data_IF_137847657420
#
_entry.id   IF_137847657420
#
_cell.length_a   1.000
_cell.length_b   1.000
_cell.length_c   1.000
_cell.angle_alpha   90.00
_cell.angle_beta   90.00
_cell.angle_gamma   90.00
#
_symmetry.space_group_name_H-M   'P 1'
#
loop_
_entity.id
_entity.type
_entity.pdbx_description
1 polymer ?
#
# COMPACT_ATOMS: atom_id res chain seq x y z
N UNK A 1 -23.27 -56.52 -23.86
CA UNK A 1 -21.82 -55.52 -22.58
C UNK A 1 -21.83 -53.74 -22.59
N UNK A 2 -22.17 -53.50 -23.79
CA UNK A 2 -21.96 -52.05 -23.88
C UNK A 2 -22.67 -51.16 -22.90
N UNK A 3 -24.11 -51.67 -22.39
CA UNK A 3 -25.18 -50.65 -21.61
C UNK A 3 -24.14 -50.41 -20.06
N UNK A 4 -23.72 -51.34 -19.55
CA UNK A 4 -23.12 -51.54 -18.51
C UNK A 4 -21.92 -50.67 -18.53
N UNK A 5 -21.40 -49.73 -19.41
CA UNK A 5 -20.04 -49.28 -19.85
C UNK A 5 -20.08 -47.63 -19.81
N UNK A 6 -21.47 -47.60 -20.36
CA UNK A 6 -22.25 -46.10 -20.81
C UNK A 6 -22.77 -45.44 -19.22
N UNK A 7 -22.97 -47.14 -18.36
CA UNK A 7 -23.94 -45.90 -16.92
C UNK A 7 -22.62 -46.04 -15.98
N UNK A 8 -21.67 -46.70 -16.28
CA UNK A 8 -20.14 -46.56 -15.59
C UNK A 8 -19.56 -45.06 -15.38
N UNK A 9 -19.46 -44.65 -16.67
CA UNK A 9 -18.77 -43.74 -17.27
C UNK A 9 -19.58 -42.50 -17.06
N UNK A 10 -21.29 -42.44 -17.70
CA UNK A 10 -21.92 -41.38 -16.31
C UNK A 10 -21.97 -41.34 -15.02
N UNK A 11 -21.66 -42.33 -14.47
CA UNK A 11 -21.47 -42.51 -12.84
C UNK A 11 -19.94 -41.60 -12.46
N UNK A 12 -19.13 -42.25 -13.70
CA UNK A 12 -17.84 -41.61 -12.76
C UNK A 12 -17.59 -40.50 -13.29
N UNK A 13 -18.55 -39.89 -14.63
CA UNK A 13 -18.14 -38.60 -14.85
C UNK A 13 -19.22 -37.51 -14.16
N UNK A 14 -20.05 -37.83 -13.13
CA UNK A 14 -20.78 -37.08 -12.42
C UNK A 14 -19.92 -36.74 -11.08
N UNK A 15 -19.76 -38.16 -10.26
CA UNK A 15 -18.29 -38.10 -9.46
C UNK A 15 -17.31 -37.39 -9.47
N UNK A 16 -16.97 -37.22 -10.96
CA UNK A 16 -15.71 -36.06 -11.12
C UNK A 16 -16.06 -34.62 -11.11
N UNK A 17 -17.43 -34.62 -11.75
CA UNK A 17 -18.32 -33.40 -11.44
C UNK A 17 -18.85 -32.63 -9.92
N UNK A 18 -19.04 -33.88 -8.94
CA UNK A 18 -19.04 -33.54 -7.74
C UNK A 18 -17.56 -33.27 -6.84
N UNK A 19 -16.86 -33.73 -7.12
CA UNK A 19 -15.30 -33.21 -6.90
C UNK A 19 -14.73 -31.86 -7.26
N UNK A 20 -15.58 -31.40 -8.21
CA UNK A 20 -14.54 -29.99 -9.15
C UNK A 20 -15.97 -28.59 -8.04
N UNK A 21 -16.69 -29.23 -7.43
CA UNK A 21 -17.67 -28.10 -7.31
C UNK A 21 -16.96 -27.85 -5.47
N UNK A 22 -16.19 -28.46 -4.79
CA UNK A 22 -15.59 -28.56 -3.82
C UNK A 22 -14.34 -27.73 -3.28
N UNK A 23 -14.04 -27.30 -4.38
CA UNK A 23 -12.49 -26.21 -4.13
C UNK A 23 -13.12 -24.28 -4.54
N UNK A 24 -14.12 -24.10 -3.91
CA UNK A 24 -14.43 -23.09 -3.39
C UNK A 24 -13.29 -22.66 -2.54
N UNK A 25 -12.16 -22.34 -2.58
CA UNK A 25 -11.06 -21.61 -2.06
C UNK A 25 -12.32 -20.57 -1.85
N UNK A 26 -12.65 -20.41 -0.57
CA UNK A 26 -12.88 -18.95 0.30
C UNK A 26 -12.21 -18.35 -0.09
N UNK A 27 -12.22 -16.90 -1.15
CA UNK A 27 -11.45 -16.40 -0.93
C UNK A 27 -12.31 -15.52 0.14
N UNK A 28 -11.39 -14.94 1.95
CA UNK A 28 -12.40 -14.63 2.80
C UNK A 28 -12.52 -13.34 1.90
N UNK A 29 -13.61 -12.70 2.03
CA UNK A 29 -14.37 -11.21 1.53
C UNK A 29 -13.68 -11.19 2.67
N UNK A 30 -12.53 -9.87 1.96
CA UNK A 30 -12.08 -8.81 3.47
C UNK A 30 -13.21 -7.89 3.67
N UNK A 31 -13.50 -8.41 4.97
CA UNK A 31 -14.68 -7.73 5.60
C UNK A 31 -13.79 -6.41 5.48
N UNK A 32 -14.78 -5.20 5.33
CA UNK A 32 -14.31 -4.06 4.72
C UNK A 32 -13.55 -3.61 5.74
N UNK A 33 -12.23 -3.81 5.88
CA UNK A 33 -11.42 -3.17 7.50
C UNK A 33 -11.84 -1.74 7.61
N UNK A 34 -12.18 -1.37 8.34
CA UNK A 34 -13.02 0.10 8.93
C UNK A 34 -11.97 1.27 8.48
N UNK A 35 -12.65 1.71 7.36
CA UNK A 35 -11.22 2.55 6.94
C UNK A 35 -11.31 3.62 8.19
N UNK A 36 -9.33 3.66 8.69
CA UNK A 36 -8.83 4.67 9.42
C UNK A 36 -8.26 4.93 9.39
N UNK A 37 -8.64 6.62 9.63
CA UNK A 37 -6.86 7.80 9.11
C UNK A 37 -5.65 7.19 9.51
N UNK A 38 -5.34 6.34 10.33
CA UNK A 38 -4.46 6.19 11.15
C UNK A 38 -4.30 4.60 11.38
N UNK A 39 -3.01 3.97 11.25
CA UNK A 39 -2.42 2.64 11.98
C UNK A 39 -1.76 2.63 12.93
N UNK A 40 -1.84 1.95 14.29
CA UNK A 40 -0.65 2.41 15.01
C UNK A 40 -0.55 0.75 15.57
N UNK A 41 1.05 0.38 15.47
CA UNK A 41 1.32 -0.99 15.62
C UNK A 41 1.44 -1.59 17.33
N UNK A 42 1.42 -0.37 18.06
CA UNK A 42 1.56 -0.15 19.39
C UNK A 42 0.61 0.90 19.94
N UNK A 43 -0.62 0.37 20.35
CA UNK A 43 -1.74 1.06 21.13
C UNK A 43 -2.30 2.07 20.05
N UNK A 44 -2.99 3.22 20.41
CA UNK A 44 -3.68 4.35 19.68
C UNK A 44 -2.63 5.67 18.71
N UNK A 45 -2.98 6.22 17.91
CA UNK A 45 -2.85 6.78 16.90
C UNK A 45 -3.02 8.20 18.07
N UNK A 46 -1.29 9.09 18.26
CA UNK A 46 -1.48 10.18 19.01
C UNK A 46 -2.47 11.67 18.01
N UNK A 47 -2.11 11.32 17.13
CA UNK A 47 -2.80 12.71 15.96
C UNK A 47 -4.29 11.88 15.58
N UNK A 48 -5.52 12.99 15.80
CA UNK A 48 -6.47 12.86 15.81
C UNK A 48 -7.14 13.14 14.28
N UNK A 49 -8.02 11.98 13.79
CA UNK A 49 -8.96 12.21 12.66
C UNK A 49 -8.70 14.25 12.15
N UNK A 50 -8.14 13.98 10.37
CA UNK A 50 -8.34 15.53 10.02
C UNK A 50 -7.61 16.39 10.63
N UNK A 51 -6.45 16.32 11.36
CA UNK A 51 -5.06 16.43 12.08
C UNK A 51 -4.46 17.68 10.35
N UNK A 52 -4.35 18.37 10.36
CA UNK A 52 -3.56 19.09 9.17
C UNK A 52 -2.31 19.36 9.23
N UNK A 53 -1.38 19.01 9.91
CA UNK A 53 0.11 18.93 9.99
C UNK A 53 0.74 17.95 10.96
N UNK A 54 1.70 17.45 11.03
CA UNK A 54 2.63 17.09 12.30
C UNK A 54 2.87 18.09 13.44
N UNK A 55 3.43 17.68 14.69
CA UNK A 55 3.22 19.02 15.67
C UNK A 55 4.98 19.40 15.77
N UNK A 56 6.00 18.89 14.67
CA UNK A 56 7.06 18.69 14.32
C UNK A 56 6.93 20.09 12.79
N UNK A 57 5.92 20.29 12.33
CA UNK A 57 6.03 21.23 11.39
C UNK A 57 5.74 22.57 11.58
N UNK A 58 6.77 23.54 11.01
CA UNK A 58 6.65 24.70 10.85
C UNK A 58 5.25 25.21 9.86
N UNK A 59 3.95 25.59 9.75
CA UNK A 59 3.03 25.59 8.72
C UNK A 59 3.36 27.02 7.83
N UNK A 60 3.61 27.96 8.97
CA UNK A 60 4.34 28.96 8.29
C UNK A 60 5.85 29.42 7.96
N UNK A 61 6.17 28.27 7.00
CA UNK A 61 7.60 28.29 6.81
C UNK A 61 7.27 28.79 5.30
N UNK A 62 8.31 29.77 5.40
CA UNK A 62 8.58 30.56 4.06
C UNK A 62 8.63 29.57 2.67
N UNK A 63 8.34 29.91 1.55
CA UNK A 63 7.98 29.25 0.49
C UNK A 63 9.03 29.84 -0.12
N UNK A 64 9.74 28.94 -0.78
CA UNK A 64 10.55 29.46 -1.79
C UNK A 64 12.12 29.11 -1.44
N UNK A 65 12.74 29.78 -2.63
CA UNK A 65 14.79 29.61 -2.54
C UNK A 65 14.98 28.28 -2.88
N UNK A 66 16.37 28.19 -3.03
CA UNK A 66 17.13 26.92 -3.24
C UNK A 66 17.98 26.13 -2.09
N UNK A 67 17.63 25.35 -1.95
CA UNK A 67 18.10 24.22 -0.97
C UNK A 67 19.00 23.23 -1.78
N UNK A 68 20.09 23.60 -1.64
CA UNK A 68 22.00 22.82 -1.99
C UNK A 68 22.06 21.75 -1.19
N UNK A 69 22.03 20.81 -1.41
CA UNK A 69 22.07 19.59 -0.50
C UNK A 69 23.76 18.70 -1.34
N UNK A 70 24.59 18.39 -0.51
CA UNK A 70 25.93 17.55 -0.71
C UNK A 70 25.68 16.27 -0.46
N UNK A 71 26.09 15.32 -1.77
CA UNK A 71 26.27 13.72 -1.27
C UNK A 71 27.63 13.38 -1.81
N UNK A 72 28.09 12.11 -0.94
CA UNK A 72 28.94 11.99 -2.08
C UNK A 72 29.09 10.78 -2.62
N UNK A 73 29.69 10.88 -3.73
CA UNK A 73 29.42 9.68 -4.63
C UNK A 73 29.32 9.99 -6.18
N UNK A 74 28.76 8.95 -7.19
CA UNK A 74 28.02 9.53 -8.27
C UNK A 74 26.89 8.50 -8.29
N UNK A 75 26.07 8.79 -9.66
CA UNK A 75 24.55 8.21 -9.99
C UNK A 75 25.00 7.97 -11.35
N UNK A 76 24.50 6.87 -12.08
CA UNK A 76 24.08 6.36 -13.51
C UNK A 76 22.66 6.14 -13.84
N UNK A 77 21.72 5.86 -12.56
CA UNK A 77 20.50 5.33 -12.99
C UNK A 77 19.46 5.68 -12.05
N UNK A 78 18.25 6.62 -12.25
CA UNK A 78 17.28 7.09 -11.67
C UNK A 78 15.84 6.11 -11.26
N UNK A 79 16.56 4.53 -11.72
CA UNK A 79 15.58 3.47 -11.59
C UNK A 79 15.79 3.23 -10.21
N UNK A 80 14.66 3.33 -9.03
CA UNK A 80 15.58 2.85 -7.62
C UNK A 80 14.77 1.83 -7.74
N UNK A 81 14.06 0.82 -8.34
CA UNK A 81 13.20 -0.37 -8.51
C UNK A 81 14.03 -1.42 -8.91
N UNK A 82 15.24 -0.78 -10.17
CA UNK A 82 16.00 -1.99 -10.64
C UNK A 82 17.43 -2.27 -10.11
N UNK A 83 17.57 -1.44 -8.39
CA UNK A 83 19.04 -1.50 -7.72
C UNK A 83 18.92 -2.39 -6.62
N UNK A 84 17.87 -2.80 -5.92
CA UNK A 84 17.70 -3.15 -5.04
C UNK A 84 18.14 -2.41 -3.50
N UNK A 85 18.79 -1.23 -3.71
CA UNK A 85 19.10 -0.19 -3.39
C UNK A 85 18.29 1.00 -3.77
N UNK A 86 18.19 2.37 -2.63
CA UNK A 86 18.09 3.80 -3.38
C UNK A 86 19.00 3.98 -4.12
N UNK A 87 18.66 4.93 -5.19
CA UNK A 87 19.44 6.07 -6.23
C UNK A 87 19.92 7.10 -5.07
N UNK A 88 21.42 7.21 -5.38
CA UNK A 88 21.94 8.59 -4.83
C UNK A 88 21.63 9.69 -5.15
N UNK A 89 21.15 10.85 -4.42
CA UNK A 89 20.09 11.81 -4.61
C UNK A 89 18.56 11.78 -4.16
N UNK A 90 18.72 10.63 -4.58
CA UNK A 90 17.03 9.86 -4.00
C UNK A 90 16.74 9.40 -2.89
N UNK A 91 18.01 9.38 -2.21
CA UNK A 91 18.20 8.74 -0.91
C UNK A 91 18.18 9.14 0.30
N UNK A 92 17.55 8.98 1.20
CA UNK A 92 17.46 8.69 2.90
C UNK A 92 17.75 10.26 3.55
N UNK A 93 18.79 11.15 2.95
CA UNK A 93 18.90 12.85 3.86
C UNK A 93 17.91 13.49 3.28
N UNK A 94 16.81 13.63 4.01
CA UNK A 94 15.50 14.69 3.56
C UNK A 94 14.15 14.26 2.58
N UNK A 95 14.04 12.55 2.74
CA UNK A 95 12.93 12.26 2.45
C UNK A 95 13.40 12.30 0.73
N UNK A 96 14.04 12.63 -0.34
CA UNK A 96 14.34 12.66 -1.64
C UNK A 96 13.67 12.28 -2.09
N UNK A 97 13.18 11.23 -1.93
CA UNK A 97 12.55 9.86 -2.51
C UNK A 97 10.75 10.76 -2.80
N UNK A 98 10.59 11.21 -1.51
CA UNK A 98 8.91 11.46 -2.03
C UNK A 98 8.75 13.40 -2.51
N UNK A 99 9.66 13.62 -3.43
CA UNK A 99 9.73 14.90 -4.24
C UNK A 99 9.74 14.29 -6.11
N UNK A 100 9.69 12.76 -6.04
CA UNK A 100 9.70 12.58 -7.16
C UNK A 100 8.32 11.32 -7.07
N UNK A 101 8.41 10.25 -6.17
CA UNK A 101 7.34 9.10 -5.94
C UNK A 101 6.52 9.76 -4.54
N UNK A 102 5.07 8.98 -4.79
CA UNK A 102 4.07 9.26 -3.40
C UNK A 102 3.99 8.15 -3.03
N UNK A 103 3.64 8.19 -1.63
CA UNK A 103 3.14 6.85 -0.77
C UNK A 103 1.80 7.05 -0.59
N UNK A 104 1.41 5.81 -0.07
CA UNK A 104 -0.16 5.80 0.06
C UNK A 104 0.18 5.59 1.60
N UNK A 105 0.93 5.88 2.40
CA UNK A 105 0.86 5.83 3.95
C UNK A 105 2.28 7.36 4.16
N UNK A 106 2.45 8.16 5.21
CA UNK A 106 3.73 8.69 5.97
C UNK A 106 3.80 8.09 7.17
N UNK A 107 4.82 7.58 7.86
CA UNK A 107 5.41 6.98 9.17
C UNK A 107 5.19 9.08 9.88
N UNK A 108 5.09 9.00 11.20
CA UNK A 108 5.20 10.02 12.00
C UNK A 108 6.34 9.88 12.80
N UNK A 109 7.88 10.15 12.47
CA UNK A 109 8.96 9.78 13.03
C UNK A 109 9.06 10.16 14.98
N UNK A 110 7.90 10.86 15.10
CA UNK A 110 7.46 11.11 16.59
C UNK A 110 7.12 9.90 17.53
N UNK A 111 6.43 9.12 16.76
CA UNK A 111 5.31 7.97 17.00
C UNK A 111 5.97 6.45 16.80
N UNK A 112 5.98 5.51 17.88
CA UNK A 112 6.53 4.30 17.51
C UNK A 112 5.67 3.64 16.37
N UNK A 113 6.22 3.19 15.03
CA UNK A 113 5.35 2.31 14.33
C UNK A 113 4.02 2.44 14.08
N UNK A 114 3.93 3.76 13.64
CA UNK A 114 2.38 4.36 13.38
C UNK A 114 2.54 5.16 12.01
N UNK A 115 1.48 4.70 11.11
CA UNK A 115 1.30 5.28 10.01
C UNK A 115 0.22 5.97 9.40
N UNK A 116 0.22 7.06 8.69
CA UNK A 116 -0.83 7.76 8.77
C UNK A 116 -1.11 7.87 6.85
N UNK A 117 -2.99 7.87 6.55
CA UNK A 117 -3.02 7.96 4.97
C UNK A 117 -2.63 9.11 4.68
N UNK A 118 -1.86 9.05 3.23
CA UNK A 118 -1.34 10.39 2.36
C UNK A 118 -2.64 9.86 1.52
N UNK A 119 -2.18 9.37 -0.01
CA UNK A 119 -2.84 9.19 -0.80
C UNK A 119 -3.87 8.09 -0.96
N UNK A 120 -3.64 7.29 -0.09
CA UNK A 120 -4.70 5.87 0.30
C UNK A 120 -5.82 6.50 0.89
N UNK A 121 -6.36 8.22 1.50
CA UNK A 121 -7.22 8.00 2.44
C UNK A 121 -7.90 7.75 3.47
N UNK A 122 -6.67 6.08 3.98
CA UNK A 122 -6.83 5.50 5.04
C UNK A 122 -5.75 4.83 4.93
N UNK A 123 -5.43 4.32 6.33
CA UNK A 123 -4.13 3.12 6.79
C UNK A 123 -5.50 2.11 7.35
N UNK A 124 -5.83 1.26 7.33
CA UNK A 124 -6.53 -0.32 7.43
C UNK A 124 -5.52 -1.43 7.71
N UNK A 125 -5.42 -1.93 8.93
CA UNK A 125 -4.65 -3.18 9.27
C UNK A 125 -5.55 -4.33 8.74
N UNK A 126 -5.60 -5.31 8.30
CA UNK A 126 -6.25 -6.29 7.85
C UNK A 126 -5.85 -7.66 9.06
N UNK A 127 -6.72 -8.12 9.16
CA UNK A 127 -6.51 -9.13 9.91
C UNK A 127 -5.22 -10.00 9.66
N UNK A 128 -4.42 -11.18 10.57
CA UNK A 128 -3.53 -11.69 10.45
C UNK A 128 -3.73 -13.00 9.44
N UNK A 129 -3.21 -12.79 8.20
CA UNK A 129 -3.39 -13.97 6.94
C UNK A 129 -4.27 -13.30 5.67
N UNK A 130 -4.83 -12.18 6.20
CA UNK A 130 -5.11 -11.15 4.95
C UNK A 130 -4.38 -9.96 4.81
N UNK A 131 -4.59 -9.81 3.52
CA UNK A 131 -3.57 -8.41 2.59
C UNK A 131 -3.69 -7.77 3.58
N UNK A 132 -3.42 -6.32 3.70
CA UNK A 132 -3.98 -4.90 3.93
C UNK A 132 -4.49 -3.97 3.08
N UNK A 133 -6.06 -3.63 3.54
CA UNK A 133 -6.81 -2.99 2.71
C UNK A 133 -6.67 -1.41 2.83
N UNK A 134 -6.86 -0.85 2.00
CA UNK A 134 -6.92 1.02 1.89
C UNK A 134 -8.17 1.06 1.01
N UNK A 135 -8.48 1.94 1.18
CA UNK A 135 -9.02 3.26 0.18
C UNK A 135 -7.97 4.08 -0.95
N UNK A 136 -8.58 4.43 -2.04
CA UNK A 136 -7.54 5.64 -2.71
C UNK A 136 -8.15 7.15 -2.37
N UNK A 137 -7.73 7.94 -1.70
CA UNK A 137 -8.34 9.52 -1.60
C UNK A 137 -7.94 10.00 -3.10
N UNK A 138 -8.99 11.02 -3.21
CA UNK A 138 -8.74 11.63 -4.58
C UNK A 138 -7.52 12.71 -4.37
N UNK A 139 -6.31 12.15 -5.20
CA UNK A 139 -5.14 12.11 -5.12
C UNK A 139 -4.60 13.35 -6.19
N UNK A 140 -3.62 14.09 -6.07
CA UNK A 140 -3.56 15.60 -7.37
C UNK A 140 -2.87 14.67 -8.41
N UNK A 141 -3.16 14.93 -9.45
CA UNK A 141 -2.87 13.56 -10.72
C UNK A 141 -0.86 14.30 -10.55
N UNK A 142 -1.07 13.24 -11.76
CA UNK A 142 0.60 12.97 -11.62
C UNK A 142 1.18 14.63 -12.32
N UNK A 143 2.44 14.64 -12.35
CA UNK A 143 3.56 15.43 -12.86
C UNK A 143 2.83 15.79 -14.39
N UNK A 144 2.33 14.89 -15.22
CA UNK A 144 2.00 15.36 -16.20
C UNK A 144 0.22 15.89 -16.51
N UNK A 145 -0.16 15.89 -15.40
CA UNK A 145 -1.70 16.19 -15.49
C UNK A 145 -2.44 14.83 -15.59
N UNK A 146 -2.05 13.69 -15.86
CA UNK A 146 -2.71 12.65 -15.89
C UNK A 146 -3.38 11.94 -14.70
N UNK A 147 -4.31 11.40 -14.62
CA UNK A 147 -4.69 10.64 -13.50
C UNK A 147 -4.11 9.61 -12.51
N UNK A 148 -4.34 9.55 -11.33
CA UNK A 148 -3.72 8.35 -11.06
C UNK A 148 -4.38 6.95 -10.46
#
# INVERSE_FOLDING_TARGET
MEFGILLARLALAAALAASAATAHCAAADAEDAPCRHAYAFLGEPKLPPGFEHFDWVNPDAPKGGFMRMADTGSWDTFNRMALGHSVRGMDTRGNSTRHIYDSLVIRNPTEIATIYGVSAGCAAAAPPGAGGAGSRRAAPDWGDGGPR
#
